data_IF_086695138206
#
_entry.id   IF_086695138206
#
_cell.length_a   1.000
_cell.length_b   1.000
_cell.length_c   1.000
_cell.angle_alpha   90.00
_cell.angle_beta   90.00
_cell.angle_gamma   90.00
#
_symmetry.space_group_name_H-M   'P 1'
#
loop_
_entity.id
_entity.type
_entity.pdbx_description
1 polymer ?
#
# COMPACT_ATOMS: atom_id res chain seq x y z
N UNK A 1 -5.87 -20.97 -6.62
CA UNK A 1 -5.37 -20.84 -5.01
C UNK A 1 -6.19 -19.61 -5.07
N UNK A 2 -6.84 -19.88 -3.58
CA UNK A 2 -8.03 -18.38 -2.77
C UNK A 2 -7.27 -17.43 -2.89
N UNK A 3 -8.15 -16.66 -3.52
CA UNK A 3 -7.48 -15.02 -3.02
C UNK A 3 -7.01 -14.70 -1.50
N UNK A 4 -6.98 -15.69 -0.55
CA UNK A 4 -6.85 -15.66 0.38
C UNK A 4 -5.61 -15.66 0.57
N UNK A 5 -4.90 -16.90 0.25
CA UNK A 5 -3.75 -17.87 -0.53
C UNK A 5 -2.74 -16.64 -0.78
N UNK A 6 -3.58 -16.27 -2.24
CA UNK A 6 -2.82 -14.98 -2.67
C UNK A 6 -2.18 -14.18 -2.07
N UNK A 7 -3.27 -13.38 -1.63
CA UNK A 7 -2.63 -11.99 -0.74
C UNK A 7 -1.49 -12.17 0.01
N UNK A 8 -1.99 -13.73 1.56
CA UNK A 8 -1.12 -14.13 2.40
C UNK A 8 0.31 -14.46 1.77
N UNK A 9 0.11 -15.00 0.83
CA UNK A 9 2.15 -15.71 0.32
C UNK A 9 2.64 -14.35 0.05
N UNK A 10 1.80 -13.15 -0.95
CA UNK A 10 2.34 -11.77 -1.50
C UNK A 10 2.87 -11.04 -0.30
N UNK A 11 2.12 -11.00 1.22
CA UNK A 11 2.61 -10.38 1.89
C UNK A 11 3.77 -10.85 2.81
N UNK A 12 3.52 -12.02 2.93
CA UNK A 12 4.79 -13.00 3.37
C UNK A 12 6.29 -12.71 2.66
N UNK A 13 5.91 -12.60 1.71
CA UNK A 13 7.64 -12.12 0.55
C UNK A 13 7.71 -10.72 1.18
N UNK A 14 6.76 -10.18 0.92
CA UNK A 14 7.07 -8.42 1.10
C UNK A 14 7.54 -8.70 2.47
N UNK A 15 7.11 -9.19 3.79
CA UNK A 15 7.60 -9.40 5.21
C UNK A 15 9.39 -10.34 4.65
N UNK A 16 9.58 -11.10 4.17
CA UNK A 16 11.16 -11.21 3.44
C UNK A 16 11.60 -10.80 3.27
N UNK A 17 11.69 -9.42 2.06
CA UNK A 17 12.10 -8.79 2.29
C UNK A 17 12.43 -7.32 2.84
N UNK A 18 11.29 -6.86 3.72
CA UNK A 18 11.54 -6.09 4.71
C UNK A 18 12.51 -6.32 5.98
N UNK A 19 12.69 -7.74 6.29
CA UNK A 19 13.31 -7.99 7.28
C UNK A 19 14.97 -7.88 6.66
N UNK A 20 14.90 -8.32 5.51
CA UNK A 20 16.59 -7.81 4.68
C UNK A 20 16.80 -6.63 4.73
N UNK A 21 16.33 -5.62 4.53
CA UNK A 21 15.96 -4.24 4.02
C UNK A 21 16.61 -3.82 5.55
N UNK A 22 15.86 -4.05 6.76
CA UNK A 22 15.78 -3.77 8.38
C UNK A 22 17.18 -3.77 8.81
N UNK A 23 17.95 -5.47 8.25
CA UNK A 23 18.95 -5.91 8.58
C UNK A 23 20.25 -4.68 8.24
N UNK A 24 19.97 -4.10 7.08
CA UNK A 24 21.17 -3.50 7.02
C UNK A 24 20.84 -2.21 7.03
N UNK A 25 19.91 -1.52 7.81
CA UNK A 25 19.60 -0.44 8.63
C UNK A 25 20.02 -0.86 9.54
N UNK A 26 19.73 -1.73 10.54
CA UNK A 26 20.10 -2.03 12.09
C UNK A 26 22.03 -2.16 11.42
N UNK A 27 22.65 -2.48 10.69
CA UNK A 27 24.32 -2.53 10.64
C UNK A 27 24.68 -0.60 10.66
N UNK A 28 23.97 0.01 9.46
CA UNK A 28 24.23 1.21 9.58
C UNK A 28 24.03 1.92 11.15
N UNK A 29 22.67 1.57 11.62
CA UNK A 29 22.89 2.32 12.95
C UNK A 29 23.67 1.59 14.17
N UNK A 30 23.88 0.89 14.25
CA UNK A 30 25.48 -0.41 14.99
C UNK A 30 26.30 0.47 14.46
N UNK A 31 26.84 1.15 13.38
CA UNK A 31 27.74 1.68 12.81
C UNK A 31 27.83 3.23 13.46
N UNK A 32 26.95 3.89 13.23
CA UNK A 32 26.46 5.55 13.49
C UNK A 32 26.90 5.01 15.65
N UNK A 33 26.50 4.63 16.37
CA UNK A 33 26.03 3.92 17.56
C UNK A 33 27.96 3.62 18.00
N UNK A 34 28.30 3.07 17.18
CA UNK A 34 29.96 2.80 17.30
C UNK A 34 30.64 3.97 17.23
N UNK A 35 30.64 4.72 16.19
CA UNK A 35 31.10 5.81 16.05
C UNK A 35 31.37 6.63 17.04
N UNK A 36 29.88 7.08 17.49
CA UNK A 36 29.14 8.09 18.79
C UNK A 36 30.17 7.52 19.78
N UNK A 37 30.13 6.48 20.44
CA UNK A 37 30.34 5.58 21.47
C UNK A 37 32.12 6.12 21.72
N UNK A 38 32.33 5.78 20.62
CA UNK A 38 34.18 6.06 20.35
C UNK A 38 34.83 7.24 20.29
N UNK A 39 34.04 8.34 19.70
CA UNK A 39 34.28 9.84 20.11
C UNK A 39 33.92 9.93 21.63
N UNK A 40 32.98 9.85 22.14
CA UNK A 40 32.80 9.90 23.34
C UNK A 40 33.92 9.16 24.52
N UNK A 41 34.39 7.99 23.91
CA UNK A 41 35.30 7.57 24.83
C UNK A 41 36.80 8.47 24.69
N UNK A 42 36.99 9.05 23.03
CA UNK A 42 38.21 9.64 23.31
C UNK A 42 38.10 11.20 23.76
N UNK A 43 37.18 11.51 23.75
CA UNK A 43 37.30 12.83 24.34
C UNK A 43 37.25 12.31 26.62
N UNK A 44 36.74 11.95 26.66
CA UNK A 44 36.68 11.02 28.16
C UNK A 44 38.30 11.20 28.63
N UNK A 45 39.17 10.61 26.92
CA UNK A 45 40.39 9.94 27.72
C UNK A 45 40.91 10.97 27.59
N UNK A 46 40.89 11.43 26.55
CA UNK A 46 41.91 12.88 26.36
C UNK A 46 41.59 13.76 27.56
N UNK A 47 40.54 13.75 28.09
CA UNK A 47 40.24 14.86 29.31
C UNK A 47 41.09 14.25 30.57
N UNK A 48 40.94 13.18 31.12
CA UNK A 48 41.75 12.52 32.09
C UNK A 48 43.02 12.59 31.17
N UNK A 49 43.87 12.13 30.32
CA UNK A 49 45.25 12.49 30.01
C UNK A 49 45.60 13.72 30.24
N UNK A 50 44.95 15.13 29.81
CA UNK A 50 45.16 16.62 30.14
C UNK A 50 45.18 16.52 32.38
N UNK A 51 44.40 15.92 32.57
CA UNK A 51 44.48 15.89 34.02
C UNK A 51 45.39 15.31 34.41
N UNK A 52 45.54 14.44 34.13
CA UNK A 52 47.08 13.69 34.76
C UNK A 52 48.52 14.33 34.24
N UNK A 53 48.24 14.98 33.28
CA UNK A 53 49.54 15.82 33.26
C UNK A 53 49.87 16.69 33.94
N UNK A 54 48.80 17.49 34.74
CA UNK A 54 48.69 18.42 35.76
C UNK A 54 48.90 17.96 37.12
N UNK A 55 49.92 16.84 37.16
CA UNK A 55 50.93 16.60 38.82
C UNK A 55 49.68 17.46 39.84
N UNK A 56 48.87 16.41 40.99
CA UNK A 56 48.59 16.66 41.92
C UNK A 56 47.35 17.57 42.17
N UNK A 57 46.66 17.67 40.89
CA UNK A 57 45.20 18.28 40.87
C UNK A 57 44.21 17.37 41.64
N UNK A 58 43.77 17.87 42.69
CA UNK A 58 42.24 17.21 43.14
C UNK A 58 41.11 17.60 42.74
N UNK A 59 39.97 16.55 42.45
CA UNK A 59 38.84 16.97 42.06
C UNK A 59 38.04 18.01 42.44
N UNK A 60 38.46 18.97 43.53
CA UNK A 60 38.36 20.34 43.55
C UNK A 60 38.71 21.69 42.44
N UNK A 61 40.45 20.91 41.91
CA UNK A 61 40.59 21.35 41.12
C UNK A 61 40.31 21.60 39.61
N UNK A 62 40.00 20.41 39.70
CA UNK A 62 39.72 19.94 38.19
C UNK A 62 38.08 21.06 37.88
N UNK A 63 37.36 21.55 38.77
CA UNK A 63 36.51 22.49 38.71
C UNK A 63 36.56 23.96 38.15
N UNK A 64 37.78 23.80 38.38
CA UNK A 64 38.85 25.32 37.88
C UNK A 64 38.18 25.01 36.49
N UNK A 65 38.33 26.93 36.09
CA UNK A 65 37.77 27.60 34.80
C UNK A 65 38.73 26.46 34.09
N UNK A 66 37.86 26.25 32.74
CA UNK A 66 38.47 26.11 31.26
C UNK A 66 39.78 26.59 30.88
N UNK A 67 41.04 26.44 30.13
CA UNK A 67 42.14 27.32 29.72
C UNK A 67 41.40 27.98 28.40
N UNK A 68 41.82 29.25 28.23
CA UNK A 68 41.39 29.62 27.02
C UNK A 68 41.68 28.39 25.23
N UNK A 69 42.58 28.11 25.58
CA UNK A 69 43.00 26.99 24.51
C UNK A 69 42.12 25.64 24.68
N UNK A 70 41.54 25.23 26.08
CA UNK A 70 40.63 24.45 25.93
C UNK A 70 38.87 25.04 24.89
N UNK A 71 38.71 26.47 25.30
CA UNK A 71 37.38 26.81 24.82
C UNK A 71 38.16 26.87 23.50
N UNK A 72 39.11 27.58 22.96
CA UNK A 72 39.99 27.73 21.40
C UNK A 72 39.49 26.30 20.50
N UNK A 73 39.94 25.23 21.49
CA UNK A 73 39.90 23.67 20.83
C UNK A 73 38.41 23.47 20.50
N UNK A 74 37.74 23.70 21.52
CA UNK A 74 36.24 23.38 21.35
C UNK A 74 35.33 24.08 20.32
N UNK A 75 35.32 25.49 20.72
CA UNK A 75 35.29 26.21 19.27
C UNK A 75 35.27 25.92 18.07
N UNK A 76 36.92 25.59 17.77
CA UNK A 76 37.44 25.09 16.40
C UNK A 76 36.78 23.40 16.01
N UNK A 77 36.97 22.92 17.02
CA UNK A 77 35.82 21.04 16.45
C UNK A 77 34.49 21.52 16.20
N UNK A 78 33.61 22.87 17.13
CA UNK A 78 31.97 23.15 16.73
C UNK A 78 32.10 23.53 15.57
N UNK A 79 32.98 24.90 15.00
CA UNK A 79 33.22 25.30 13.66
C UNK A 79 32.95 24.02 13.08
N UNK A 80 34.42 22.96 13.06
CA UNK A 80 34.23 21.95 11.29
C UNK A 80 32.81 21.46 11.71
N UNK A 81 32.43 21.11 12.71
CA UNK A 81 30.96 20.14 12.18
C UNK A 81 29.92 20.97 11.72
N UNK A 82 30.11 22.21 12.09
CA UNK A 82 28.97 23.04 11.48
C UNK A 82 29.64 23.55 10.02
N UNK A 83 30.97 23.21 9.15
CA UNK A 83 31.05 23.52 8.19
C UNK A 83 30.89 22.22 6.88
N UNK A 84 30.70 21.10 7.82
CA UNK A 84 30.63 19.76 7.33
C UNK A 84 29.34 19.69 6.51
N UNK A 85 27.98 20.18 6.76
CA UNK A 85 26.40 21.17 6.29
C UNK A 85 26.02 19.87 6.66
N UNK A 86 25.86 18.31 7.10
CA UNK A 86 24.62 17.77 7.53
C UNK A 86 23.86 17.99 9.05
N UNK A 87 23.80 18.79 9.11
CA UNK A 87 23.10 18.62 10.68
C UNK A 87 21.50 19.24 10.12
N UNK A 88 20.99 19.15 11.20
CA UNK A 88 19.19 19.01 11.07
C UNK A 88 19.33 20.81 11.67
N UNK A 89 18.20 21.12 12.00
CA UNK A 89 17.65 22.50 12.33
C UNK A 89 18.26 22.03 13.82
N UNK A 90 17.65 21.13 14.46
CA UNK A 90 17.53 20.82 15.55
C UNK A 90 19.16 20.07 16.50
N UNK A 91 19.91 19.54 15.75
CA UNK A 91 21.35 19.34 16.04
C UNK A 91 21.79 20.72 16.13
N UNK A 92 21.98 21.99 14.76
CA UNK A 92 22.34 23.35 14.92
C UNK A 92 21.82 24.13 16.54
N UNK A 93 20.42 23.64 16.58
CA UNK A 93 20.28 24.60 17.83
C UNK A 93 20.62 23.75 19.03
N UNK A 94 20.26 22.97 19.12
CA UNK A 94 21.76 21.97 20.23
C UNK A 94 23.13 22.67 20.63
N UNK A 95 23.86 22.43 19.03
CA UNK A 95 25.21 22.96 19.38
C UNK A 95 25.15 24.30 19.09
N UNK A 96 24.42 25.26 19.18
CA UNK A 96 24.28 26.99 19.94
C UNK A 96 24.05 26.95 21.58
N UNK A 97 22.89 26.18 21.63
CA UNK A 97 23.13 25.84 23.52
C UNK A 97 24.59 25.58 23.96
N UNK A 98 24.82 24.47 23.54
CA UNK A 98 26.27 24.28 24.01
C UNK A 98 27.45 25.50 23.93
N UNK A 99 27.50 25.92 22.90
CA UNK A 99 28.07 27.37 22.73
C UNK A 99 27.74 28.42 24.24
N UNK A 100 26.46 28.42 24.06
CA UNK A 100 26.20 29.61 24.93
C UNK A 100 25.89 28.98 26.37
N UNK A 101 25.93 27.94 27.07
CA UNK A 101 26.36 27.40 27.98
C UNK A 101 27.70 27.56 28.40
N UNK A 102 28.69 27.55 27.68
CA UNK A 102 30.02 27.52 28.51
C UNK A 102 30.23 28.37 29.50
N UNK A 103 29.73 28.06 30.75
CA UNK A 103 30.54 28.82 32.11
C UNK A 103 31.86 27.93 32.09
N UNK A 104 32.54 27.56 31.90
CA UNK A 104 33.95 27.15 32.15
C UNK A 104 34.67 26.66 33.22
N UNK A 105 33.99 25.24 33.40
CA UNK A 105 34.73 24.69 34.38
C UNK A 105 35.29 23.39 33.40
N UNK A 106 36.18 22.70 33.61
CA UNK A 106 36.52 21.32 32.62
C UNK A 106 35.49 20.12 32.09
N UNK A 107 35.32 20.39 33.84
CA UNK A 107 33.84 18.94 33.19
C UNK A 107 32.88 19.38 32.64
N UNK A 108 32.41 21.05 32.61
CA UNK A 108 31.10 21.20 31.59
C UNK A 108 31.63 21.44 30.31
N UNK A 109 32.97 21.40 30.09
CA UNK A 109 33.57 21.52 28.58
C UNK A 109 33.37 20.04 28.03
N UNK A 110 33.72 19.17 28.90
CA UNK A 110 33.65 17.72 28.82
C UNK A 110 32.13 17.19 28.30
N UNK A 111 31.38 17.50 29.28
CA UNK A 111 29.71 17.38 29.28
C UNK A 111 29.58 18.03 27.61
N UNK A 112 29.84 19.25 27.71
CA UNK A 112 29.99 20.28 26.22
C UNK A 112 30.21 19.33 24.98
N UNK A 113 31.64 18.66 24.85
CA UNK A 113 31.94 17.75 23.72
C UNK A 113 31.96 16.88 23.83
N UNK A 114 30.76 16.13 24.82
CA UNK A 114 29.84 15.08 24.60
C UNK A 114 28.62 15.20 23.72
N UNK A 115 28.36 16.30 24.07
CA UNK A 115 26.89 17.02 24.01
C UNK A 115 27.03 16.80 22.55
N UNK A 116 27.96 17.78 21.79
CA UNK A 116 28.47 17.66 20.51
C UNK A 116 28.28 16.19 19.75
N UNK A 117 29.29 15.07 20.09
CA UNK A 117 29.24 14.28 19.31
C UNK A 117 27.74 13.61 19.53
N UNK A 118 27.13 13.45 20.27
CA UNK A 118 25.90 12.81 20.36
C UNK A 118 25.16 13.82 19.26
N UNK A 119 24.90 15.25 19.08
CA UNK A 119 24.09 16.03 18.39
C UNK A 119 24.54 15.30 17.01
N UNK A 120 25.74 15.23 16.40
CA UNK A 120 26.12 14.78 15.35
C UNK A 120 25.81 13.52 14.80
N UNK A 121 25.89 12.33 15.88
CA UNK A 121 25.32 11.22 15.55
C UNK A 121 24.43 10.96 15.12
N UNK A 122 23.09 11.39 16.49
CA UNK A 122 21.56 11.69 16.40
C UNK A 122 21.13 12.52 14.78
N UNK A 123 21.75 13.63 14.57
CA UNK A 123 21.59 14.04 13.02
C UNK A 123 21.76 13.05 12.35
N UNK A 124 22.63 12.01 12.29
CA UNK A 124 23.56 10.82 11.49
C UNK A 124 22.13 10.18 11.00
N UNK A 125 21.82 9.91 12.73
CA UNK A 125 20.40 8.43 12.66
C UNK A 125 19.35 9.17 12.17
N UNK A 126 19.10 10.10 12.19
CA UNK A 126 17.46 11.10 11.51
C UNK A 126 17.83 11.00 10.20
N UNK A 127 18.84 11.34 9.53
CA UNK A 127 19.49 11.23 8.19
C UNK A 127 18.98 9.70 7.90
N UNK A 128 19.60 9.10 8.61
CA UNK A 128 19.28 7.76 8.29
C UNK A 128 17.66 6.92 8.23
N UNK A 129 16.87 7.45 8.97
CA UNK A 129 15.59 7.17 9.40
C UNK A 129 14.52 7.62 8.41
N UNK A 130 14.75 9.10 8.11
CA UNK A 130 13.84 9.72 6.84
C UNK A 130 14.26 8.89 6.09
N UNK A 131 15.39 8.89 4.99
CA UNK A 131 15.56 8.05 4.12
C UNK A 131 15.25 6.90 4.04
N UNK A 132 15.31 6.05 5.13
CA UNK A 132 14.80 4.58 5.03
C UNK A 132 13.18 4.75 5.03
N UNK A 133 12.44 5.43 5.74
CA UNK A 133 11.04 5.29 6.40
C UNK A 133 10.51 6.48 4.65
N UNK A 134 10.98 7.42 4.18
CA UNK A 134 10.86 7.78 2.49
C UNK A 134 11.04 6.79 1.67
N UNK A 135 11.95 6.14 1.59
CA UNK A 135 12.22 5.11 0.59
C UNK A 135 11.07 3.76 0.63
N UNK A 136 11.15 3.15 1.75
CA UNK A 136 9.41 2.39 1.95
C UNK A 136 8.46 2.43 1.90
N UNK A 137 8.03 4.06 1.93
CA UNK A 137 6.77 4.52 1.62
C UNK A 137 6.42 4.45 -0.12
N UNK A 138 7.51 5.12 -0.62
CA UNK A 138 7.87 4.84 -2.21
C UNK A 138 7.74 3.74 -2.65
N UNK A 139 8.54 2.88 -2.24
CA UNK A 139 8.33 1.44 -2.59
C UNK A 139 7.55 0.50 -2.18
N UNK A 140 6.17 1.19 -0.86
CA UNK A 140 5.24 0.75 -0.92
C UNK A 140 3.74 0.73 -2.04
N UNK A 141 4.08 2.49 -2.26
CA UNK A 141 3.39 3.16 -3.46
C UNK A 141 3.58 2.52 -4.81
N UNK A 142 4.53 2.00 -5.19
CA UNK A 142 4.88 1.03 -6.26
C UNK A 142 4.21 0.11 -6.24
N UNK A 143 4.56 -0.92 -5.34
CA UNK A 143 4.02 -2.61 -5.08
C UNK A 143 3.04 -2.20 -4.63
N UNK A 144 2.07 -1.76 -4.38
CA UNK A 144 0.95 -1.35 -4.32
C UNK A 144 0.11 -0.71 -6.06
N UNK A 145 0.86 -0.14 -6.77
CA UNK A 145 0.45 0.08 -8.14
C UNK A 145 0.91 -0.72 -8.87
N UNK A 146 1.47 -1.31 -8.42
CA UNK A 146 1.76 -2.93 -9.48
C UNK A 146 0.59 -4.04 -9.81
N UNK A 147 0.42 -3.94 -8.26
CA UNK A 147 -1.28 -4.56 -8.51
C UNK A 147 -2.33 -4.06 -8.18
N UNK A 148 -2.69 -2.80 -8.10
CA UNK A 148 -4.07 -2.43 -7.74
C UNK A 148 -4.01 -1.70 -8.98
N UNK A 149 -3.34 -1.13 -10.15
CA UNK A 149 -3.19 -0.68 -11.54
C UNK A 149 -3.05 0.82 -11.31
N UNK A 150 -3.85 1.33 -10.08
CA UNK A 150 -3.67 3.03 -10.16
C UNK A 150 -2.72 3.54 -9.59
N UNK A 151 -1.45 4.27 -9.77
CA UNK A 151 -0.62 5.10 -9.45
C UNK A 151 -0.83 6.43 -8.35
N UNK A 152 -0.28 6.26 -7.23
CA UNK A 152 -1.16 7.60 -6.33
C UNK A 152 -0.22 8.58 -7.03
N UNK A 153 -1.14 9.66 -6.81
CA UNK A 153 -0.20 10.98 -7.53
C UNK A 153 0.76 11.13 -6.72
N UNK A 154 1.75 11.93 -7.04
CA UNK A 154 2.66 13.50 -6.00
C UNK A 154 2.99 11.95 -4.81
N UNK A 155 3.52 10.88 -5.26
CA UNK A 155 4.10 9.92 -4.29
C UNK A 155 5.33 10.26 -3.41
N UNK A 156 5.72 11.36 -3.86
CA UNK A 156 6.74 11.90 -3.31
C UNK A 156 6.40 12.55 -1.91
N UNK A 157 5.77 13.73 -2.55
CA UNK A 157 5.05 14.68 -1.44
C UNK A 157 4.65 13.83 -0.49
N UNK A 158 3.61 12.62 -0.54
CA UNK A 158 2.53 11.98 0.01
C UNK A 158 3.81 11.30 0.88
N UNK A 159 4.30 10.83 0.60
CA UNK A 159 5.65 9.91 1.45
C UNK A 159 6.16 10.85 2.54
N UNK A 160 6.72 12.04 1.64
CA UNK A 160 7.32 13.07 2.95
C UNK A 160 6.26 13.16 4.14
N UNK A 161 4.87 13.56 3.76
CA UNK A 161 3.61 13.73 4.58
C UNK A 161 3.66 12.66 5.76
N UNK A 162 3.58 11.37 5.11
CA UNK A 162 3.55 10.27 5.85
C UNK A 162 4.32 9.93 7.36
N UNK A 163 5.88 10.00 6.07
CA UNK A 163 6.86 9.87 7.18
C UNK A 163 7.29 10.59 8.31
N UNK A 164 6.63 12.14 8.11
CA UNK A 164 6.02 13.59 9.41
C UNK A 164 5.03 13.42 10.24
N UNK A 165 4.39 12.12 9.50
CA UNK A 165 3.59 12.11 10.88
C UNK A 165 3.43 11.77 12.24
N UNK A 166 2.50 12.29 12.68
CA UNK A 166 2.85 11.75 14.29
C UNK A 166 2.03 10.77 14.30
N UNK A 167 2.61 10.16 15.30
CA UNK A 167 2.34 8.10 15.64
C UNK A 167 2.43 8.20 17.44
N UNK A 168 1.00 8.21 17.90
CA UNK A 168 1.17 8.25 19.65
C UNK A 168 1.86 9.56 20.11
N UNK A 169 1.41 10.69 19.40
CA UNK A 169 1.42 11.83 19.64
C UNK A 169 2.81 12.45 19.57
N UNK A 170 3.73 11.54 18.94
CA UNK A 170 5.14 12.23 18.66
C UNK A 170 5.42 11.47 17.19
N UNK A 171 6.67 12.44 16.01
CA UNK A 171 7.51 12.15 15.00
C UNK A 171 8.07 11.34 15.37
N UNK A 172 8.94 10.28 14.44
CA UNK A 172 9.86 9.81 14.39
C UNK A 172 11.07 10.59 15.12
N UNK A 173 11.34 12.44 14.49
CA UNK A 173 12.06 13.15 14.64
C UNK A 173 12.20 13.23 16.44
N UNK A 174 11.09 13.76 17.13
CA UNK A 174 10.98 13.91 18.46
C UNK A 174 11.40 13.10 19.25
N UNK A 175 11.25 11.28 18.66
CA UNK A 175 11.83 10.27 19.53
C UNK A 175 13.17 10.25 19.50
N UNK A 176 13.71 10.62 18.08
CA UNK A 176 15.39 10.45 18.38
C UNK A 176 16.33 11.66 19.42
N UNK A 177 15.26 12.49 18.88
CA UNK A 177 15.73 13.80 19.65
C UNK A 177 15.73 13.59 21.22
N UNK A 178 14.88 12.79 21.89
CA UNK A 178 14.04 12.18 23.14
C UNK A 178 15.31 11.42 23.08
N UNK A 179 15.54 10.38 22.54
CA UNK A 179 16.69 9.51 22.78
C UNK A 179 18.41 10.16 23.33
N UNK A 180 18.28 11.01 22.66
CA UNK A 180 19.54 11.74 22.70
C UNK A 180 20.04 12.55 23.83
N UNK A 181 18.22 13.39 24.14
CA UNK A 181 18.81 14.05 25.75
C UNK A 181 18.12 12.80 26.77
N UNK A 182 17.81 11.98 26.59
CA UNK A 182 17.96 10.68 27.90
C UNK A 182 19.43 10.28 28.02
N UNK A 183 20.29 9.81 26.98
CA UNK A 183 21.74 9.24 26.62
C UNK A 183 22.64 10.42 27.09
N UNK A 184 22.38 11.59 26.84
CA UNK A 184 23.17 12.38 27.40
C UNK A 184 22.83 12.75 29.09
N UNK A 185 22.20 12.87 29.04
CA UNK A 185 21.22 12.64 31.03
C UNK A 185 22.43 11.64 31.36
N UNK A 186 22.16 10.56 31.06
CA UNK A 186 22.62 9.55 31.69
C UNK A 186 24.41 9.44 31.92
N UNK A 187 24.88 9.90 30.27
CA UNK A 187 26.63 10.55 30.09
C UNK A 187 26.44 11.62 31.32
N UNK A 188 25.84 12.69 31.49
CA UNK A 188 26.21 13.45 32.32
C UNK A 188 26.03 13.04 33.94
N UNK A 189 24.95 11.90 34.48
CA UNK A 189 25.14 11.32 35.96
C UNK A 189 26.54 10.11 35.98
N UNK A 190 26.78 9.88 34.83
CA UNK A 190 27.88 9.23 34.38
C UNK A 190 29.36 9.77 34.89
N UNK A 191 29.34 10.36 33.93
CA UNK A 191 30.55 11.51 34.38
C UNK A 191 30.33 12.06 36.30
N UNK A 192 29.37 12.72 36.42
CA UNK A 192 30.00 13.32 37.58
C UNK A 192 30.18 12.03 38.81
N UNK A 193 29.29 11.40 38.89
CA UNK A 193 29.80 10.07 39.85
C UNK A 193 31.04 9.43 39.36
N UNK A 194 31.59 9.22 38.38
CA UNK A 194 32.78 8.87 37.97
C UNK A 194 33.89 9.33 38.50
N UNK A 195 34.19 10.79 37.89
CA UNK A 195 34.77 11.76 38.94
C UNK A 195 34.58 12.38 39.91
N UNK A 196 33.70 12.32 40.92
CA UNK A 196 33.38 12.17 42.05
C UNK A 196 34.07 11.17 42.70
N UNK A 197 33.77 10.18 42.09
CA UNK A 197 34.36 8.81 42.69
C UNK A 197 35.52 8.37 42.45
N UNK A 198 36.16 8.55 41.47
CA UNK A 198 37.94 8.63 41.21
C UNK A 198 37.77 7.67 40.20
N UNK A 199 36.46 6.91 39.71
CA UNK A 199 36.50 5.94 39.17
C UNK A 199 37.70 6.01 37.70
N UNK A 200 38.17 4.77 37.90
CA UNK A 200 38.83 4.27 36.47
C UNK A 200 38.02 4.63 35.34
N UNK A 201 38.81 5.02 33.93
CA UNK A 201 38.57 5.44 32.60
C UNK A 201 38.15 3.75 32.05
N UNK A 202 38.52 3.11 32.15
CA UNK A 202 38.09 1.60 31.98
C UNK A 202 36.96 1.40 32.17
N UNK A 203 36.51 1.60 33.65
CA UNK A 203 35.17 1.44 34.17
C UNK A 203 34.12 2.40 33.79
N UNK A 204 34.29 3.16 33.57
CA UNK A 204 33.51 4.75 32.94
C UNK A 204 33.30 3.89 31.41
N UNK A 205 34.44 3.39 30.83
CA UNK A 205 34.15 3.15 29.31
C UNK A 205 33.13 1.84 28.94
N UNK A 206 33.47 1.18 30.56
CA UNK A 206 32.86 -0.17 30.43
C UNK A 206 31.09 -0.06 30.39
N UNK A 207 30.36 0.87 30.93
CA UNK A 207 29.22 1.74 31.95
C UNK A 207 28.47 2.45 30.32
N UNK A 208 29.65 3.25 29.80
CA UNK A 208 29.51 3.86 28.52
C UNK A 208 28.69 2.76 27.47
N UNK A 209 29.81 2.13 27.35
CA UNK A 209 29.32 1.17 26.34
C UNK A 209 27.81 0.23 26.53
N UNK A 210 27.59 -0.34 28.02
CA UNK A 210 26.02 -0.82 28.21
C UNK A 210 24.84 0.57 27.93
N UNK A 211 25.13 1.83 28.19
CA UNK A 211 24.10 2.73 27.93
C UNK A 211 24.21 3.02 26.38
N UNK A 212 25.35 3.08 25.55
CA UNK A 212 24.92 3.11 23.71
C UNK A 212 24.49 1.65 23.61
N UNK A 213 24.92 0.76 23.85
CA UNK A 213 24.04 -0.73 23.69
C UNK A 213 22.65 -0.27 23.83
N UNK A 214 21.88 -0.13 24.83
CA UNK A 214 20.45 0.05 25.31
C UNK A 214 19.87 1.17 24.23
N UNK A 215 20.46 2.18 24.14
CA UNK A 215 19.99 2.97 22.92
C UNK A 215 20.02 3.10 21.87
N UNK A 216 20.78 2.18 21.36
CA UNK A 216 20.97 1.56 19.78
C UNK A 216 19.71 0.47 19.87
N UNK A 217 19.35 -0.20 20.57
CA UNK A 217 18.68 -1.63 20.49
C UNK A 217 17.13 -0.80 20.32
N UNK A 218 17.05 0.38 21.29
CA UNK A 218 15.99 1.27 21.63
C UNK A 218 15.64 2.22 19.96
N UNK A 219 17.07 2.34 19.05
CA UNK A 219 16.37 3.02 18.08
C UNK A 219 16.33 1.62 16.83
N UNK A 220 16.84 0.67 17.19
CA UNK A 220 16.60 -0.16 16.59
C UNK A 220 15.47 -0.68 16.29
N UNK A 221 14.54 -0.88 17.40
CA UNK A 221 12.99 -0.91 17.83
C UNK A 221 11.99 0.13 17.03
N UNK A 222 12.71 1.41 17.00
CA UNK A 222 11.85 2.47 16.86
C UNK A 222 11.64 2.29 15.02
N UNK A 223 12.94 2.07 14.46
CA UNK A 223 13.34 2.00 13.26
C UNK A 223 12.45 0.79 12.53
N UNK A 224 11.81 -0.24 12.98
CA UNK A 224 10.95 -1.55 12.30
C UNK A 224 9.59 -0.84 12.63
N UNK A 225 9.26 -0.49 13.71
CA UNK A 225 8.14 0.26 14.40
C UNK A 225 7.72 1.28 13.33
N UNK A 226 8.28 2.44 13.13
CA UNK A 226 8.46 3.40 12.05
C UNK A 226 8.28 3.10 10.67
N UNK A 227 8.61 1.92 10.31
CA UNK A 227 8.88 1.29 8.87
C UNK A 227 7.24 0.39 8.84
N UNK A 228 7.30 -0.02 9.29
CA UNK A 228 5.50 -0.81 9.58
C UNK A 228 5.00 0.11 9.31
N UNK A 229 4.65 1.34 10.25
CA UNK A 229 3.95 2.80 10.49
C UNK A 229 3.68 2.92 8.39
N UNK A 230 4.88 3.83 8.34
CA UNK A 230 4.55 4.16 6.91
C UNK A 230 4.31 3.16 6.03
N UNK A 231 4.84 2.26 5.79
CA UNK A 231 4.01 0.92 4.77
C UNK A 231 2.49 0.60 5.12
N UNK A 232 1.83 0.94 6.62
CA UNK A 232 0.45 0.91 6.81
C UNK A 232 -0.32 1.96 5.98
N UNK A 233 0.42 3.28 6.46
CA UNK A 233 -0.08 4.56 5.71
C UNK A 233 -0.07 4.75 4.06
N UNK A 234 1.22 4.36 3.54
CA UNK A 234 1.48 4.27 2.28
C UNK A 234 -0.01 3.22 1.45
N UNK A 235 -0.47 2.25 1.99
CA UNK A 235 -0.90 0.85 2.07
C UNK A 235 -2.84 1.39 2.01
N UNK A 236 -3.18 2.23 2.90
CA UNK A 236 -4.17 3.20 3.35
C UNK A 236 -4.13 3.95 2.19
N UNK A 237 -3.57 4.72 1.54
CA UNK A 237 -3.43 5.93 0.35
C UNK A 237 -3.49 5.40 -1.03
N UNK A 238 -2.95 4.05 -1.23
CA UNK A 238 -3.71 3.21 -2.00
C UNK A 238 -4.09 2.73 -1.99
N UNK A 239 -4.85 2.10 -1.57
CA UNK A 239 -6.70 1.65 -1.26
C UNK A 239 -7.60 2.30 -1.36
N UNK A 240 -7.52 4.05 -0.67
CA UNK A 240 -8.32 4.72 -1.08
C UNK A 240 -8.71 5.08 -2.68
N UNK A 241 -6.99 5.50 -3.03
CA UNK A 241 -7.20 5.59 -4.49
C UNK A 241 -7.60 5.22 -5.88
N UNK A 242 -7.31 3.57 -5.23
CA UNK A 242 -7.92 2.86 -6.20
C UNK A 242 -9.47 2.01 -5.76
N UNK A 243 -10.37 3.17 -4.32
CA UNK A 243 -11.75 2.94 -4.23
C UNK A 243 -11.97 1.60 -3.51
N UNK A 244 -11.04 0.65 -2.90
CA UNK A 244 -10.90 -0.44 -1.85
C UNK A 244 -11.55 0.87 -0.45
N UNK A 245 -12.99 -0.20 -0.02
CA UNK A 245 -13.62 0.35 0.97
C UNK A 245 -13.35 -0.29 2.40
N UNK A 246 -12.95 -1.58 2.17
CA UNK A 246 -12.26 -2.63 2.97
C UNK A 246 -10.79 -3.03 3.18
N UNK A 247 -10.26 -3.92 4.15
CA UNK A 247 -8.82 -3.80 4.70
C UNK A 247 -9.08 -4.96 4.83
N UNK A 248 -8.46 -6.00 4.82
CA UNK A 248 -8.01 -7.18 5.66
C UNK A 248 -6.72 -7.25 6.09
N UNK A 249 -6.67 -7.28 7.70
CA UNK A 249 -5.73 -7.75 8.71
C UNK A 249 -4.52 -8.89 8.22
N UNK A 250 -3.62 -8.80 7.60
CA UNK A 250 -2.63 -10.13 7.71
C UNK A 250 -1.36 -9.93 8.43
N UNK A 251 -1.77 -10.96 9.94
CA UNK A 251 -0.49 -11.06 10.76
C UNK A 251 0.74 -12.29 9.72
N UNK A 252 2.01 -11.30 10.06
CA UNK A 252 2.61 -12.53 9.62
C UNK A 252 2.93 -14.23 9.84
N UNK A 253 3.25 -14.31 8.96
CA UNK A 253 3.97 -16.03 8.79
C UNK A 253 4.83 -16.82 9.93
N UNK A 254 5.50 -15.80 10.60
CA UNK A 254 6.36 -16.07 11.58
C UNK A 254 5.87 -17.18 12.73
N UNK A 255 6.45 -18.06 13.13
CA UNK A 255 6.03 -18.80 14.34
C UNK A 255 5.99 -17.44 15.91
N UNK A 256 6.19 -16.76 16.10
CA UNK A 256 6.54 -16.05 16.95
C UNK A 256 5.31 -14.69 16.85
N UNK A 257 4.22 -14.91 16.05
CA UNK A 257 3.25 -13.98 16.05
C UNK A 257 2.70 -13.66 17.86
N UNK A 258 2.45 -12.23 17.77
CA UNK A 258 2.09 -12.04 19.43
C UNK A 258 0.22 -12.69 19.47
N UNK A 259 -0.08 -12.86 20.87
CA UNK A 259 -1.62 -12.87 20.65
C UNK A 259 -2.34 -12.01 20.09
N UNK A 260 -1.80 -10.33 19.90
CA UNK A 260 -2.65 -9.35 19.47
C UNK A 260 -2.73 -9.33 18.37
N UNK A 261 -1.55 -9.61 17.45
CA UNK A 261 -1.97 -9.86 16.24
C UNK A 261 -2.18 -10.58 15.42
N UNK A 262 -2.15 -12.35 16.39
CA UNK A 262 -2.88 -13.44 16.46
C UNK A 262 -4.34 -13.23 15.86
N UNK A 263 -5.04 -12.55 17.02
CA UNK A 263 -6.37 -12.35 17.16
C UNK A 263 -7.12 -11.18 15.89
N UNK A 264 -6.06 -10.62 15.02
CA UNK A 264 -6.32 -9.72 14.39
C UNK A 264 -6.48 -10.42 13.20
N UNK A 265 -5.95 -11.33 13.11
CA UNK A 265 -5.67 -12.33 11.37
C UNK A 265 -6.89 -12.45 11.00
N UNK A 266 -6.85 -11.87 9.53
CA UNK A 266 -7.96 -12.27 8.64
C UNK A 266 -9.64 -11.40 8.97
N UNK A 267 -9.38 -10.69 9.84
CA UNK A 267 -10.51 -9.52 10.19
C UNK A 267 -10.42 -8.36 8.94
N UNK A 268 -11.73 -8.47 9.02
CA UNK A 268 -11.65 -6.85 7.85
C UNK A 268 -12.43 -5.84 8.44
N UNK A 269 -11.82 -4.36 8.19
CA UNK A 269 -12.24 -3.13 8.92
C UNK A 269 -12.34 -2.07 7.50
N UNK A 270 -12.97 -1.23 7.90
CA UNK A 270 -13.25 0.16 6.84
C UNK A 270 -11.94 0.61 6.90
N UNK A 271 -11.45 0.96 5.28
CA UNK A 271 -10.06 1.75 4.92
C UNK A 271 -9.99 3.23 5.28
N UNK A 272 -11.44 3.86 5.52
CA UNK A 272 -11.74 5.16 6.51
C UNK A 272 -11.32 5.25 7.83
N UNK A 273 -11.37 3.84 8.60
CA UNK A 273 -11.12 3.99 9.48
C UNK A 273 -10.11 3.31 10.41
N UNK A 274 -9.28 3.21 9.14
CA UNK A 274 -7.70 2.61 9.33
C UNK A 274 -6.93 3.04 10.03
N UNK A 275 -6.48 2.59 10.96
CA UNK A 275 -5.34 3.47 12.24
C UNK A 275 -3.97 2.51 12.83
N UNK A 276 -2.67 2.88 12.15
CA UNK A 276 -2.02 2.37 12.99
C UNK A 276 -1.95 2.12 14.48
N UNK A 277 -2.05 0.95 14.88
CA UNK A 277 -2.09 0.40 16.57
C UNK A 277 -3.24 0.18 16.76
N UNK A 278 -4.09 0.45 16.61
CA UNK A 278 -5.61 0.31 16.41
C UNK A 278 -5.99 -0.68 16.13
N UNK A 279 -5.95 -1.15 14.76
CA UNK A 279 -6.56 -1.66 13.56
C UNK A 279 -6.10 -2.34 12.46
N UNK A 280 -4.83 -1.71 12.39
CA UNK A 280 -3.99 -1.43 11.40
C UNK A 280 -2.39 -2.02 11.96
N UNK A 281 -1.22 -1.96 11.06
CA UNK A 281 -0.11 -2.45 11.32
C UNK A 281 0.69 -0.81 12.19
N UNK A 282 2.01 -0.88 13.08
CA UNK A 282 2.17 -2.02 13.69
C UNK A 282 1.29 -1.83 14.93
N UNK A 283 1.32 -2.31 15.42
CA UNK A 283 -0.04 -2.84 16.83
C UNK A 283 0.65 -2.84 18.11
N UNK A 284 2.10 -3.30 17.92
CA UNK A 284 3.07 -3.09 18.35
C UNK A 284 4.60 -2.72 18.29
N UNK A 285 5.90 -2.80 19.16
CA UNK A 285 7.11 -2.45 18.62
C UNK A 285 7.32 -3.43 18.54
N UNK A 286 8.22 -3.93 16.73
CA UNK A 286 8.94 -4.84 16.20
C UNK A 286 7.46 -5.49 15.60
N UNK A 287 6.40 -4.63 15.15
CA UNK A 287 5.49 -5.36 14.75
C UNK A 287 5.70 -5.42 13.35
N UNK A 288 5.55 -7.10 12.42
CA UNK A 288 5.62 -7.02 11.19
C UNK A 288 4.51 -6.99 10.25
N UNK A 289 3.23 -7.22 10.53
CA UNK A 289 2.29 -7.74 9.97
C UNK A 289 2.11 -6.82 8.98
N UNK A 290 0.99 -7.04 8.08
CA UNK A 290 0.63 -6.40 6.93
C UNK A 290 -0.92 -5.95 6.95
N UNK A 291 -1.30 -5.18 5.25
CA UNK A 291 -2.96 -4.96 5.25
C UNK A 291 -2.88 -5.76 3.69
N UNK A 292 -4.12 -6.46 3.17
CA UNK A 292 -4.55 -6.49 2.13
C UNK A 292 -5.89 -5.86 1.94
N UNK A 293 -5.94 -5.40 1.08
CA UNK A 293 -7.62 -4.62 0.56
C UNK A 293 -8.31 -6.44 0.41
N UNK A 294 -9.87 -5.96 0.76
CA UNK A 294 -10.70 -6.73 1.31
C UNK A 294 -12.01 -6.36 -0.40
N UNK A 295 -11.96 -7.31 -0.83
CA UNK A 295 -13.29 -7.71 -1.40
C UNK A 295 -14.19 -9.24 -1.36
N UNK A 296 -15.09 -9.06 -1.16
CA UNK A 296 -16.00 -10.38 -1.28
C UNK A 296 -15.73 -11.09 -2.10
N UNK A 297 -14.85 -12.60 -1.95
CA UNK A 297 -14.59 -13.19 -2.24
C UNK A 297 -15.44 -13.78 -3.97
N UNK A 298 -16.37 -14.10 -3.64
CA UNK A 298 -17.17 -13.66 -4.82
C UNK A 298 -17.08 -12.68 -5.67
N UNK A 299 -16.84 -11.53 -4.91
CA UNK A 299 -17.05 -10.13 -5.77
C UNK A 299 -15.54 -9.97 -6.60
N UNK A 300 -14.83 -10.46 -5.72
CA UNK A 300 -13.11 -10.54 -6.24
C UNK A 300 -13.25 -11.45 -7.24
N UNK A 301 -13.59 -12.41 -7.77
CA UNK A 301 -13.49 -13.46 -8.72
C UNK A 301 -14.20 -12.73 -9.50
N UNK A 302 -15.33 -12.29 -9.64
CA UNK A 302 -16.31 -11.61 -10.88
C UNK A 302 -15.43 -9.89 -11.40
N UNK A 303 -14.72 -9.73 -10.20
CA UNK A 303 -13.49 -8.55 -11.07
C UNK A 303 -12.42 -9.19 -11.62
N UNK A 304 -11.91 -10.35 -11.12
CA UNK A 304 -11.06 -10.39 -12.34
C UNK A 304 -10.88 -11.20 -13.43
N UNK A 305 -11.77 -12.31 -13.43
CA UNK A 305 -12.76 -12.62 -14.57
C UNK A 305 -13.29 -11.71 -15.33
N UNK A 306 -13.85 -10.08 -14.90
CA UNK A 306 -13.87 -8.68 -15.58
C UNK A 306 -12.65 -8.54 -16.45
N UNK A 307 -11.66 -8.50 -15.89
CA UNK A 307 -9.84 -7.37 -16.05
C UNK A 307 -9.81 -8.42 -16.83
N UNK A 308 -9.66 -9.93 -17.26
CA UNK A 308 -9.26 -11.01 -17.49
C UNK A 308 -9.58 -11.05 -19.33
N UNK A 309 -11.11 -10.86 -19.00
CA UNK A 309 -12.03 -10.85 -20.49
C UNK A 309 -12.29 -9.39 -20.93
N UNK A 310 -11.04 -8.27 -20.44
CA UNK A 310 -11.11 -6.92 -20.97
C UNK A 310 -11.75 -5.98 -20.80
N UNK A 311 -12.61 -6.11 -19.95
CA UNK A 311 -12.97 -5.21 -18.93
C UNK A 311 -11.94 -4.51 -18.28
N UNK A 312 -12.33 -3.01 -17.14
CA UNK A 312 -11.45 -1.91 -16.57
C UNK A 312 -12.14 -1.78 -15.27
N UNK A 313 -11.12 -1.16 -14.88
CA UNK A 313 -11.50 -0.97 -12.97
C UNK A 313 -12.22 -0.14 -12.73
N UNK A 314 -12.01 0.95 -13.83
CA UNK A 314 -12.94 1.67 -13.58
C UNK A 314 -14.70 1.23 -14.07
N UNK A 315 -14.75 0.73 -15.17
CA UNK A 315 -16.24 -0.15 -15.51
C UNK A 315 -16.62 -0.69 -14.17
N UNK A 316 -15.98 -1.62 -13.76
CA UNK A 316 -16.39 -2.23 -12.22
C UNK A 316 -16.68 -1.57 -11.31
N UNK A 317 -16.28 -0.36 -10.95
CA UNK A 317 -16.40 0.51 -10.22
C UNK A 317 -18.16 1.38 -10.23
N UNK A 318 -17.85 1.45 -11.65
CA UNK A 318 -19.38 2.46 -12.10
C UNK A 318 -20.41 1.63 -11.89
N UNK A 319 -20.24 0.14 -11.75
CA UNK A 319 -21.28 -1.12 -11.75
C UNK A 319 -21.74 -0.48 -10.05
N UNK A 320 -23.42 -0.19 -9.77
CA UNK A 320 -23.53 -0.63 -8.51
C UNK A 320 -24.11 -2.37 -7.74
N UNK A 321 -24.06 -2.61 -6.87
CA UNK A 321 -24.43 -3.85 -6.57
C UNK A 321 -25.80 -4.13 -7.16
N UNK A 322 -26.66 -3.40 -7.32
CA UNK A 322 -28.11 -3.93 -8.33
C UNK A 322 -27.81 -3.89 -10.07
N UNK A 323 -26.40 -2.77 -10.44
CA UNK A 323 -26.43 -3.58 -11.60
C UNK A 323 -25.63 -4.83 -11.82
N UNK A 324 -24.14 -4.97 -10.96
CA UNK A 324 -24.32 -6.51 -10.99
C UNK A 324 -24.62 -7.31 -10.80
N UNK A 325 -26.28 -7.56 -9.61
CA UNK A 325 -26.53 -8.47 -9.82
C UNK A 325 -28.13 -8.44 -11.00
N UNK A 326 -28.36 -7.30 -11.75
CA UNK A 326 -29.37 -7.52 -12.67
C UNK A 326 -28.63 -8.53 -13.74
N UNK A 327 -27.31 -7.83 -14.08
CA UNK A 327 -26.17 -8.65 -15.09
C UNK A 327 -26.25 -10.53 -14.72
N UNK A 328 -26.08 -10.20 -13.51
CA UNK A 328 -25.83 -11.82 -13.17
C UNK A 328 -27.46 -12.79 -13.06
N UNK A 329 -28.61 -11.91 -12.66
CA UNK A 329 -30.23 -12.58 -12.57
C UNK A 329 -30.29 -12.64 -14.29
N UNK A 330 -29.61 -11.88 -15.05
CA UNK A 330 -30.32 -11.75 -16.63
C UNK A 330 -29.01 -13.22 -16.92
N UNK A 331 -27.98 -13.35 -16.87
CA UNK A 331 -27.37 -14.84 -17.42
C UNK A 331 -27.57 -15.91 -17.00
N UNK A 332 -28.70 -15.95 -15.75
CA UNK A 332 -29.35 -17.01 -15.30
C UNK A 332 -30.74 -17.38 -16.39
N UNK A 333 -31.87 -18.56 -15.83
CA UNK A 333 -33.01 -18.95 -16.51
C UNK A 333 -33.95 -17.35 -16.66
N UNK A 334 -34.20 -16.33 -15.94
CA UNK A 334 -34.86 -15.45 -15.72
C UNK A 334 -35.01 -14.60 -17.03
N UNK A 335 -33.76 -14.08 -17.78
CA UNK A 335 -33.77 -13.81 -19.54
C UNK A 335 -34.89 -14.32 -20.23
N UNK A 336 -35.29 -15.84 -20.41
CA UNK A 336 -36.39 -16.04 -21.11
C UNK A 336 -37.53 -15.31 -20.88
N UNK A 337 -37.81 -15.25 -19.61
CA UNK A 337 -38.90 -14.84 -19.20
C UNK A 337 -39.55 -13.66 -19.63
N UNK A 338 -37.75 -12.23 -19.37
CA UNK A 338 -37.62 -11.52 -19.34
C UNK A 338 -38.12 -10.72 -21.18
N UNK A 339 -37.37 -11.32 -21.76
CA UNK A 339 -36.84 -11.52 -23.48
C UNK A 339 -38.67 -11.95 -23.79
N UNK A 340 -39.06 -12.67 -23.27
CA UNK A 340 -40.46 -13.36 -24.04
C UNK A 340 -41.33 -11.93 -23.82
N UNK A 341 -41.55 -11.37 -22.81
CA UNK A 341 -42.38 -10.31 -22.18
C UNK A 341 -42.28 -9.37 -23.29
N UNK A 342 -40.95 -9.00 -23.01
CA UNK A 342 -40.36 -7.37 -23.97
C UNK A 342 -40.37 -7.92 -25.51
N UNK A 343 -40.65 -9.14 -26.43
CA UNK A 343 -40.85 -9.40 -27.53
C UNK A 343 -42.56 -9.34 -27.58
N UNK A 344 -42.87 -10.01 -26.80
CA UNK A 344 -44.80 -10.02 -27.18
C UNK A 344 -45.22 -9.04 -26.69
N UNK A 345 -44.56 -7.49 -25.95
CA UNK A 345 -45.48 -6.67 -25.27
C UNK A 345 -45.69 -6.80 -23.97
N UNK A 346 -45.53 -7.85 -23.66
CA UNK A 346 -46.07 -8.76 -22.12
C UNK A 346 -46.26 -7.66 -20.81
N UNK A 347 -46.44 -7.32 -19.97
CA UNK A 347 -46.23 -6.77 -18.78
C UNK A 347 -45.27 -7.66 -17.63
N UNK A 348 -44.67 -6.68 -17.47
CA UNK A 348 -43.42 -7.47 -17.09
C UNK A 348 -43.49 -7.06 -15.31
N UNK A 349 -43.17 -8.00 -14.91
CA UNK A 349 -44.02 -7.91 -13.17
C UNK A 349 -42.56 -6.96 -12.28
N UNK A 350 -43.09 -6.57 -10.90
CA UNK A 350 -42.18 -5.56 -10.16
C UNK A 350 -40.99 -5.60 -10.25
N UNK A 351 -40.47 -7.06 -9.91
CA UNK A 351 -38.88 -7.80 -10.34
C UNK A 351 -38.16 -7.80 -11.64
N UNK A 352 -38.75 -8.14 -12.50
CA UNK A 352 -38.63 -7.79 -14.09
C UNK A 352 -38.22 -6.53 -14.21
N UNK A 353 -39.01 -5.39 -14.00
CA UNK A 353 -38.76 -4.20 -14.29
C UNK A 353 -37.80 -3.59 -13.68
N UNK A 354 -37.61 -3.71 -12.44
CA UNK A 354 -36.11 -3.26 -11.48
C UNK A 354 -34.75 -3.97 -12.21
N UNK A 355 -34.76 -5.25 -12.52
CA UNK A 355 -34.30 -6.03 -13.41
C UNK A 355 -33.51 -5.54 -14.67
N UNK A 356 -34.77 -4.96 -15.36
CA UNK A 356 -35.29 -4.75 -17.00
C UNK A 356 -34.25 -2.84 -16.59
N UNK A 357 -34.95 -2.04 -15.50
CA UNK A 357 -34.16 -0.86 -15.43
C UNK A 357 -32.46 -0.72 -14.97
N UNK A 358 -31.87 -1.41 -14.29
CA UNK A 358 -30.56 -2.21 -13.65
C UNK A 358 -29.56 -2.41 -14.63
N UNK A 359 -30.33 -3.04 -15.54
CA UNK A 359 -29.46 -4.06 -16.56
C UNK A 359 -29.14 -2.63 -18.09
N UNK A 360 -30.43 -1.76 -17.92
CA UNK A 360 -30.21 -0.98 -18.59
C UNK A 360 -29.13 0.21 -18.80
N UNK A 361 -29.21 0.23 -17.38
CA UNK A 361 -27.99 1.00 -16.63
C UNK A 361 -26.65 0.40 -16.56
N UNK A 362 -26.11 -0.97 -16.32
CA UNK A 362 -25.20 -1.53 -16.32
C UNK A 362 -24.31 -1.55 -17.97
N UNK A 363 -25.59 -1.90 -19.11
CA UNK A 363 -24.86 -1.87 -20.07
C UNK A 363 -24.59 -0.61 -20.84
N UNK A 364 -24.84 0.60 -20.19
CA UNK A 364 -24.01 1.45 -20.49
C UNK A 364 -23.10 2.38 -19.96
N UNK A 365 -22.58 1.11 -19.21
CA UNK A 365 -21.11 1.39 -18.38
C UNK A 365 -19.87 0.57 -18.57
N UNK A 366 -20.51 -0.28 -19.74
CA UNK A 366 -19.24 -1.52 -19.86
C UNK A 366 -18.46 -1.51 -21.09
N UNK A 367 -18.01 -1.60 -21.78
CA UNK A 367 -17.36 -1.63 -23.07
C UNK A 367 -18.13 -2.38 -24.18
N UNK A 368 -17.66 -1.77 -25.10
CA UNK A 368 -18.58 -2.48 -26.38
C UNK A 368 -17.21 -3.63 -27.17
N UNK A 369 -17.58 -4.53 -27.54
CA UNK A 369 -16.99 -5.64 -28.14
C UNK A 369 -16.75 -5.12 -29.83
N UNK A 370 -15.58 -5.46 -30.38
CA UNK A 370 -15.62 -4.89 -31.82
C UNK A 370 -15.22 -6.46 -32.27
N UNK A 371 -16.21 -7.15 -33.10
CA UNK A 371 -15.52 -8.12 -33.80
C UNK A 371 -17.37 -8.95 -34.39
N UNK A 372 -17.33 -10.31 -35.30
CA UNK A 372 -18.23 -10.95 -35.84
C UNK A 372 -18.71 -11.65 -34.65
N UNK A 373 -20.06 -11.81 -34.56
CA UNK A 373 -21.09 -12.64 -33.25
C UNK A 373 -21.75 -13.44 -33.45
N UNK A 374 -22.31 -14.68 -33.17
CA UNK A 374 -23.44 -15.49 -33.68
C UNK A 374 -24.19 -15.39 -32.25
N UNK A 375 -25.59 -15.96 -32.98
CA UNK A 375 -26.51 -16.36 -32.07
C UNK A 375 -27.31 -17.74 -32.62
N UNK A 376 -27.39 -18.70 -31.96
CA UNK A 376 -27.81 -20.08 -32.47
C UNK A 376 -29.58 -19.94 -31.77
N UNK A 377 -30.67 -20.39 -33.24
CA UNK A 377 -31.73 -20.29 -32.66
C UNK A 377 -32.47 -22.06 -32.94
N UNK A 378 -32.86 -22.41 -31.78
CA UNK A 378 -33.52 -23.30 -31.70
C UNK A 378 -34.89 -23.47 -32.01
N UNK A 379 -35.78 -24.88 -32.83
CA UNK A 379 -36.93 -24.78 -33.10
C UNK A 379 -37.34 -25.54 -32.55
N UNK A 380 -38.27 -26.30 -32.38
CA UNK A 380 -39.51 -27.18 -31.85
C UNK A 380 -40.20 -27.64 -33.44
N UNK A 381 -40.35 -27.09 -34.06
CA UNK A 381 -41.27 -27.53 -35.45
C UNK A 381 -40.88 -26.63 -36.17
N UNK A 382 -41.25 -26.87 -37.65
CA UNK A 382 -40.88 -26.35 -38.86
C UNK A 382 -41.72 -24.92 -39.31
N UNK A 383 -42.83 -24.65 -38.69
CA UNK A 383 -44.01 -23.54 -38.57
C UNK A 383 -43.11 -22.78 -38.37
N UNK A 384 -42.68 -22.29 -37.23
CA UNK A 384 -41.75 -21.32 -36.01
C UNK A 384 -40.24 -21.31 -36.82
N UNK A 385 -39.59 -21.87 -37.47
CA UNK A 385 -38.62 -22.02 -38.46
C UNK A 385 -38.74 -20.67 -39.72
N UNK A 386 -40.20 -20.98 -40.39
CA UNK A 386 -40.70 -20.37 -41.40
C UNK A 386 -40.89 -19.13 -40.72
N UNK A 387 -41.78 -18.85 -39.74
CA UNK A 387 -42.38 -17.60 -39.12
C UNK A 387 -41.06 -16.46 -38.69
N UNK A 388 -40.14 -17.15 -38.16
CA UNK A 388 -38.74 -16.87 -37.91
C UNK A 388 -37.99 -15.99 -39.15
N UNK A 389 -37.73 -17.02 -39.95
CA UNK A 389 -37.59 -16.49 -41.36
C UNK A 389 -38.21 -15.56 -42.00
N UNK A 390 -39.28 -15.34 -42.11
CA UNK A 390 -39.80 -14.29 -42.92
C UNK A 390 -39.64 -12.55 -42.09
N UNK A 391 -39.48 -12.58 -40.93
CA UNK A 391 -39.19 -11.79 -40.26
C UNK A 391 -37.80 -11.15 -40.42
N UNK A 392 -36.56 -12.05 -41.22
CA UNK A 392 -35.48 -11.71 -41.49
C UNK A 392 -35.11 -11.52 -42.76
N UNK A 393 -35.72 -10.54 -43.72
CA UNK A 393 -36.49 -10.41 -45.45
C UNK A 393 -34.76 -10.01 -45.83
N UNK A 394 -34.50 -9.95 -46.80
CA UNK A 394 -32.58 -9.36 -47.40
C UNK A 394 -32.97 -8.13 -47.75
N UNK A 395 -32.23 -7.42 -47.38
CA UNK A 395 -32.29 -5.59 -47.35
C UNK A 395 -33.33 -5.48 -46.23
N UNK A 396 -34.05 -5.32 -45.65
CA UNK A 396 -34.69 -4.95 -44.49
C UNK A 396 -34.23 -4.89 -43.13
N UNK A 397 -34.77 -4.06 -42.68
CA UNK A 397 -34.07 -3.89 -40.83
C UNK A 397 -34.81 -4.32 -39.76
N UNK A 398 -34.04 -5.63 -39.48
CA UNK A 398 -34.92 -5.77 -38.06
C UNK A 398 -34.39 -5.78 -36.79
N UNK A 399 -35.60 -5.11 -36.05
CA UNK A 399 -35.69 -4.60 -34.48
C UNK A 399 -35.51 -5.89 -33.57
N UNK A 400 -34.49 -5.84 -32.66
CA UNK A 400 -34.91 -6.67 -31.59
C UNK A 400 -35.33 -6.00 -30.57
N UNK A 401 -36.16 -6.52 -30.12
CA UNK A 401 -37.43 -5.91 -29.33
C UNK A 401 -36.58 -6.04 -27.41
N UNK A 402 -36.05 -6.91 -27.32
CA UNK A 402 -35.81 -7.58 -26.53
C UNK A 402 -34.57 -7.21 -26.46
N UNK A 403 -33.79 -7.74 -25.60
CA UNK A 403 -32.55 -8.08 -25.22
C UNK A 403 -32.19 -9.27 -26.35
N UNK A 404 -30.77 -8.86 -26.79
CA UNK A 404 -30.62 -9.71 -27.94
C UNK A 404 -28.33 -10.32 -27.64
N UNK A 405 -29.04 -11.85 -26.77
CA UNK A 405 -27.85 -12.30 -26.22
C UNK A 405 -27.19 -13.22 -27.88
N UNK A 406 -25.73 -12.97 -27.83
CA UNK A 406 -25.20 -13.39 -28.79
C UNK A 406 -23.52 -13.71 -28.05
N UNK A 407 -22.76 -14.70 -28.85
CA UNK A 407 -21.44 -15.59 -28.57
C UNK A 407 -20.56 -15.14 -29.62
N UNK A 408 -19.48 -14.67 -28.86
CA UNK A 408 -18.08 -14.82 -29.23
C UNK A 408 -17.06 -15.60 -30.57
N UNK A 409 -16.83 -15.73 -31.44
CA UNK A 409 -16.13 -16.65 -32.49
C UNK A 409 -16.66 -17.65 -32.72
N UNK A 410 -17.34 -18.90 -31.64
CA UNK A 410 -17.82 -19.68 -32.17
C UNK A 410 -18.99 -19.70 -32.49
N UNK A 411 -19.97 -21.06 -33.17
CA UNK A 411 -20.91 -21.34 -32.65
C UNK A 411 -21.34 -22.22 -31.31
N UNK A 412 -22.26 -21.39 -30.54
CA UNK A 412 -23.00 -22.08 -29.55
C UNK A 412 -23.72 -23.16 -29.71
N UNK A 413 -24.49 -23.11 -30.84
CA UNK A 413 -25.07 -24.68 -30.67
C UNK A 413 -25.12 -24.95 -31.86
N UNK A 414 -24.31 -26.16 -32.68
CA UNK A 414 -24.12 -26.13 -34.27
C UNK A 414 -25.05 -26.78 -34.62
N UNK A 415 -25.95 -27.32 -33.97
CA UNK A 415 -27.49 -28.85 -34.27
C UNK A 415 -28.77 -27.34 -34.20
N UNK A 416 -28.26 -26.10 -34.36
CA UNK A 416 -29.56 -25.17 -34.21
C UNK A 416 -30.09 -25.16 -35.54
N UNK A 417 -30.47 -25.06 -36.15
CA UNK A 417 -31.29 -25.05 -37.27
C UNK A 417 -31.68 -23.31 -38.33
N UNK A 418 -31.28 -22.09 -37.23
CA UNK A 418 -31.13 -20.98 -37.92
C UNK A 418 -30.06 -20.77 -36.66
N UNK A 419 -28.62 -19.70 -37.78
CA UNK A 419 -27.54 -19.10 -37.30
C UNK A 419 -27.55 -18.01 -37.94
N UNK A 420 -27.79 -16.54 -36.77
CA UNK A 420 -27.67 -15.52 -36.81
C UNK A 420 -25.88 -15.36 -36.82
N UNK A 421 -25.25 -14.39 -37.87
CA UNK A 421 -24.22 -13.79 -37.87
C UNK A 421 -24.09 -12.13 -37.83
N UNK A 422 -24.01 -11.60 -36.92
CA UNK A 422 -23.73 -10.08 -36.62
C UNK A 422 -22.31 -10.01 -37.30
N UNK A 423 -21.74 -9.09 -38.45
CA UNK A 423 -20.59 -8.64 -38.69
C UNK A 423 -20.34 -7.49 -38.38
N UNK A 424 -19.01 -7.43 -37.87
CA UNK A 424 -18.53 -5.61 -37.25
C UNK A 424 -19.27 -5.42 -36.35
N UNK A 425 -19.55 -6.03 -35.24
CA UNK A 425 -20.38 -5.88 -33.85
C UNK A 425 -19.46 -4.17 -33.53
N UNK A 426 -19.82 -3.42 -32.81
CA UNK A 426 -19.87 -1.96 -32.25
C UNK A 426 -20.63 -1.76 -30.92
N UNK A 427 -21.46 -2.02 -31.32
CA UNK A 427 -22.55 -1.67 -29.91
C UNK A 427 -22.92 -3.09 -29.31
N UNK A 428 -22.79 -4.28 -29.49
CA UNK A 428 -22.64 -4.98 -28.52
C UNK A 428 -22.11 -4.79 -26.99
N UNK A 429 -22.21 -5.34 -26.19
CA UNK A 429 -21.82 -5.11 -24.70
C UNK A 429 -21.35 -6.54 -24.50
N UNK A 430 -19.76 -6.38 -24.39
CA UNK A 430 -19.24 -7.70 -23.33
C UNK A 430 -19.52 -7.77 -22.08
N UNK A 431 -20.66 -8.92 -21.56
CA UNK A 431 -20.94 -9.03 -20.17
C UNK A 431 -19.97 -10.94 -19.68
N UNK A 432 -19.70 -10.93 -20.28
CA UNK A 432 -18.85 -12.61 -20.57
C UNK A 432 -18.03 -12.87 -19.36
N UNK A 433 -17.98 -12.07 -18.66
CA UNK A 433 -17.44 -11.79 -17.30
C UNK A 433 -17.77 -12.24 -15.97
N UNK A 434 -19.43 -11.90 -16.81
CA UNK A 434 -20.23 -12.55 -15.71
C UNK A 434 -21.28 -13.82 -15.89
N UNK A 435 -20.80 -13.73 -16.98
CA UNK A 435 -21.17 -15.42 -17.25
C UNK A 435 -19.83 -16.68 -17.52
N UNK A 436 -20.59 -17.64 -16.95
CA UNK A 436 -19.22 -18.58 -16.89
C UNK A 436 -18.98 -19.66 -18.02
N UNK A 437 -20.26 -20.02 -18.82
CA UNK A 437 -20.76 -21.14 -19.46
C UNK A 437 -20.61 -20.45 -20.93
N UNK A 438 -20.53 -19.25 -20.88
CA UNK A 438 -20.14 -18.99 -22.48
C UNK A 438 -19.56 -17.50 -22.93
N UNK A 439 -18.99 -17.30 -23.12
CA UNK A 439 -18.53 -15.53 -24.15
C UNK A 439 -19.22 -15.04 -24.66
N UNK A 440 -20.94 -14.16 -23.69
CA UNK A 440 -21.85 -13.50 -24.24
C UNK A 440 -21.19 -12.38 -24.33
N UNK A 441 -22.05 -11.80 -25.50
CA UNK A 441 -22.18 -10.34 -25.93
C UNK A 441 -23.46 -9.88 -25.95
N UNK A 442 -24.37 -9.19 -25.28
CA UNK A 442 -25.48 -8.52 -25.19
C UNK A 442 -25.74 -7.20 -25.56
N UNK A 443 -26.68 -7.67 -26.98
CA UNK A 443 -27.20 -6.08 -27.49
C UNK A 443 -28.64 -5.60 -26.49
N UNK A 444 -28.25 -4.31 -26.44
CA UNK A 444 -29.88 -3.48 -25.80
C UNK A 444 -30.91 -3.81 -26.40
N UNK A 445 -31.97 -3.79 -25.87
CA UNK A 445 -33.59 -3.85 -26.51
C UNK A 445 -33.68 -2.50 -27.57
N UNK A 446 -34.29 -2.80 -28.26
CA UNK A 446 -34.67 -1.75 -29.49
C UNK A 446 -33.55 -1.88 -30.56
N UNK A 447 -32.18 -2.72 -30.49
CA UNK A 447 -31.16 -3.01 -31.52
C UNK A 447 -31.60 -3.14 -32.62
N UNK A 448 -31.00 -2.29 -33.79
CA UNK A 448 -31.43 -2.37 -34.95
C UNK A 448 -30.20 -3.16 -35.72
N UNK A 449 -30.77 -4.21 -37.24
CA UNK A 449 -29.74 -4.50 -37.92
C UNK A 449 -30.76 -4.89 -39.33
N UNK A 450 -29.38 -4.75 -40.43
CA UNK A 450 -30.14 -4.62 -41.59
C UNK A 450 -29.71 -5.96 -42.00
N UNK A 451 -30.25 -6.87 -42.74
CA UNK A 451 -30.46 -8.25 -43.26
C UNK A 451 -29.58 -8.39 -44.59
N UNK A 452 -28.61 -8.80 -44.52
CA UNK A 452 -26.95 -8.45 -45.93
C UNK A 452 -27.84 -10.02 -46.88
N UNK A 453 -27.76 -11.11 -45.91
CA UNK A 453 -27.98 -12.43 -46.72
C UNK A 453 -28.50 -12.98 -46.19
N UNK A 454 -28.99 -14.07 -46.74
CA UNK A 454 -29.63 -15.19 -45.72
C UNK A 454 -29.26 -16.60 -46.88
N UNK A 455 -28.91 -17.39 -46.61
CA UNK A 455 -28.74 -19.13 -47.59
C UNK A 455 -28.31 -20.38 -46.31
N UNK A 456 -28.63 -21.21 -47.13
CA UNK A 456 -28.56 -22.67 -46.09
C UNK A 456 -27.03 -23.04 -46.53
N UNK A 457 -27.24 -23.68 -46.19
CA UNK A 457 -25.65 -24.52 -45.79
C UNK A 457 -25.46 -25.60 -44.95
N UNK A 458 -25.25 -27.15 -44.88
CA UNK A 458 -25.76 -28.13 -44.22
C UNK A 458 -26.97 -28.43 -43.46
N UNK A 459 -27.91 -27.96 -44.20
CA UNK A 459 -29.38 -27.90 -43.24
C UNK A 459 -29.51 -27.19 -42.52
N UNK A 460 -28.35 -25.74 -42.41
CA UNK A 460 -28.63 -24.77 -41.33
C UNK A 460 -28.92 -23.32 -42.14
N UNK A 461 -29.38 -22.69 -41.64
CA UNK A 461 -30.12 -21.27 -42.43
C UNK A 461 -29.26 -20.34 -41.74
N UNK A 462 -28.49 -19.79 -42.23
CA UNK A 462 -27.15 -18.93 -42.05
C UNK A 462 -28.22 -17.54 -42.57
N UNK A 463 -28.18 -15.78 -41.56
CA UNK A 463 -28.58 -15.12 -41.68
C UNK A 463 -27.64 -14.10 -41.38
N UNK A 464 -27.12 -13.11 -42.14
CA UNK A 464 -26.07 -12.03 -42.15
C UNK A 464 -26.62 -10.96 -41.94
N UNK A 465 -26.29 -10.73 -40.83
CA UNK A 465 -27.20 -9.19 -40.24
C UNK A 465 -25.86 -7.80 -39.86
N UNK A 466 -25.78 -6.69 -39.98
CA UNK A 466 -25.03 -5.30 -39.69
C UNK A 466 -25.88 -4.57 -38.85
N UNK A 467 -25.24 -4.00 -37.89
CA UNK A 467 -25.98 -2.98 -37.03
C UNK A 467 -26.04 -1.94 -38.08
N UNK A 468 -27.43 -1.06 -37.60
CA UNK A 468 -27.75 -0.20 -38.20
C UNK A 468 -28.01 1.29 -37.29
#
# INVERSE_FOLDING_TARGET
MGSYDYWRNRENEQHKHNITEEKKYNQELNKIYKDMMDECKRSINNFYAKYASENGITMAEAKKRASRLDIEEYARKAAKYVKTKDFTKEANDAMKIYNLTMKVNRLELLKADLGLELAKGHSKIYQLFYKALKKRSIDEFKRQSGILGKTVQNNTKLANSIVNASFHNATFSDRIWMHQDLLKNDLNKLLQIGLIQGKNPKTLATELRKRFNVKQSDAERLMQTELARVQTDAQKKSYIENGFDEYEYIACGSSDVCDTCKSMDGKVFKVKDMMPGLNAPPMHPRCHCSTAPHIDRAEYESWLDFLEKGGTTAEWKSLTTENKHAIKSYVSSISYLINDALRNNYPLTNEQREIVKNLDDALSKIHTYNGTLTRSVFFYDQQSINDFIEEYEVDEIVTAKQYLSTTKGSIYNPDAQVQLIILNSKNGINISAFNHEEDEVLYKRNSKFKVLRRYIKNNVIYIELEEV
#
